data_IF_415434430746
#
_entry.id   IF_415434430746
#
_cell.length_a   1.000
_cell.length_b   1.000
_cell.length_c   1.000
_cell.angle_alpha   90.00
_cell.angle_beta   90.00
_cell.angle_gamma   90.00
#
_symmetry.space_group_name_H-M   'P 1'
#
loop_
_entity.id
_entity.type
_entity.pdbx_description
1 polymer ?
#
# COMPACT_ATOMS: atom_id res chain seq x y z
N UNK A 1 10.08 2.63 8.41
CA UNK A 1 10.44 1.39 7.97
C UNK A 1 8.49 1.25 6.95
N UNK A 2 9.75 0.86 5.44
CA UNK A 2 8.51 0.50 4.37
C UNK A 2 8.00 -1.23 4.83
N UNK A 3 7.08 -1.04 4.51
CA UNK A 3 6.30 -2.84 4.31
C UNK A 3 6.46 -3.36 2.77
N UNK A 4 6.93 -4.07 2.43
CA UNK A 4 6.76 -5.04 1.30
C UNK A 4 6.08 -5.85 1.29
N UNK A 5 5.92 -6.16 -0.27
CA UNK A 5 5.02 -6.94 -0.98
C UNK A 5 5.61 -8.38 0.23
N UNK A 6 6.35 -8.92 0.32
CA UNK A 6 6.59 -9.97 1.16
C UNK A 6 6.43 -9.78 2.24
N UNK A 7 6.20 -8.75 3.00
CA UNK A 7 5.76 -8.52 4.50
C UNK A 7 4.39 -8.81 4.26
N UNK A 8 3.54 -8.49 3.01
CA UNK A 8 2.25 -8.43 3.31
C UNK A 8 1.94 -10.00 2.73
N UNK A 9 2.92 -10.60 1.52
CA UNK A 9 1.94 -11.91 0.94
C UNK A 9 2.08 -12.98 2.36
N UNK A 10 3.45 -12.92 3.23
CA UNK A 10 3.86 -13.49 3.92
C UNK A 10 3.10 -12.96 5.95
N UNK A 11 1.63 -12.49 5.40
CA UNK A 11 1.35 -11.75 6.63
C UNK A 11 0.70 -12.78 7.37
N UNK A 12 1.00 -13.01 8.79
CA UNK A 12 0.37 -13.31 9.91
C UNK A 12 -0.27 -12.68 10.96
N UNK A 13 -1.22 -13.57 11.87
CA UNK A 13 -1.66 -12.53 12.81
C UNK A 13 -0.43 -11.55 13.94
N UNK A 14 0.46 -12.03 14.10
CA UNK A 14 1.48 -11.54 15.07
C UNK A 14 1.71 -9.79 14.10
N UNK A 15 2.57 -10.17 12.53
CA UNK A 15 2.72 -9.10 12.05
C UNK A 15 1.72 -8.45 11.44
N UNK A 16 0.73 -8.55 11.31
CA UNK A 16 -0.69 -8.23 11.07
C UNK A 16 -0.75 -6.77 12.50
N UNK A 17 -1.12 -7.75 13.44
CA UNK A 17 -0.97 -6.61 14.72
C UNK A 17 0.40 -5.66 14.87
N UNK A 18 1.31 -6.22 14.81
CA UNK A 18 2.83 -5.35 14.81
C UNK A 18 2.74 -4.18 13.83
N UNK A 19 2.53 -4.50 12.08
CA UNK A 19 2.42 -3.34 11.67
C UNK A 19 1.37 -1.66 11.53
N UNK A 20 0.29 -2.58 11.89
CA UNK A 20 -1.03 -1.99 12.32
C UNK A 20 -0.96 -1.24 13.41
N UNK A 21 -0.23 -1.33 14.44
CA UNK A 21 0.25 -0.61 15.56
C UNK A 21 1.27 0.51 15.49
N UNK A 22 2.13 0.51 14.37
CA UNK A 22 3.23 1.02 13.85
C UNK A 22 2.57 2.21 13.03
N UNK A 23 1.56 2.24 12.63
CA UNK A 23 0.82 2.78 11.41
C UNK A 23 0.13 3.96 12.24
N UNK A 24 0.95 5.30 12.51
CA UNK A 24 0.44 6.20 13.68
C UNK A 24 -0.30 7.31 12.89
N UNK A 25 -1.46 8.11 13.54
CA UNK A 25 -2.29 8.56 12.47
C UNK A 25 -2.06 9.85 12.28
N UNK A 26 -1.32 10.43 11.03
CA UNK A 26 -1.77 11.08 10.39
C UNK A 26 -1.58 11.33 8.78
N UNK A 27 -2.54 12.31 7.97
CA UNK A 27 -2.87 12.56 6.33
C UNK A 27 -2.65 11.56 5.83
N UNK A 28 -3.43 11.09 5.35
CA UNK A 28 -4.30 10.09 4.11
C UNK A 28 -3.38 8.84 3.65
N UNK A 29 -2.03 9.07 3.58
CA UNK A 29 -1.27 8.25 3.67
C UNK A 29 -1.08 6.70 4.22
N UNK A 30 -1.27 6.91 5.59
CA UNK A 30 -1.43 6.06 6.45
C UNK A 30 -3.13 5.56 6.36
N UNK A 31 -3.87 5.78 6.28
CA UNK A 31 -5.25 5.11 5.88
C UNK A 31 -5.11 4.27 4.67
N UNK A 32 -4.63 4.86 4.11
CA UNK A 32 -4.13 3.68 2.48
C UNK A 32 -3.08 2.73 3.04
N UNK A 33 -2.14 3.10 3.48
CA UNK A 33 -1.17 1.71 4.06
C UNK A 33 -2.49 1.01 5.29
N UNK A 34 -3.21 1.33 5.96
CA UNK A 34 -4.39 0.80 6.75
C UNK A 34 -5.05 -0.31 6.22
N UNK A 35 -5.29 0.02 4.93
CA UNK A 35 -6.16 -0.24 3.86
C UNK A 35 -5.45 -1.70 3.41
N UNK A 36 -4.53 -1.38 3.14
CA UNK A 36 -3.71 -2.20 2.30
C UNK A 36 -3.28 -3.42 3.18
N UNK A 37 -3.43 -3.61 4.27
CA UNK A 37 -3.03 -3.92 5.71
C UNK A 37 -4.34 -5.19 5.81
N UNK A 38 -5.58 -4.42 5.38
CA UNK A 38 -6.86 -5.43 5.84
C UNK A 38 -7.21 -5.82 4.83
N UNK A 39 -6.79 -4.86 3.29
CA UNK A 39 -7.21 -5.92 2.24
C UNK A 39 -6.13 -7.24 1.76
N UNK A 40 -4.86 -7.09 2.53
CA UNK A 40 -4.32 -8.40 2.73
C UNK A 40 -4.56 -9.46 3.65
N UNK A 41 -5.14 -9.04 4.98
CA UNK A 41 -5.39 -9.69 5.90
C UNK A 41 -6.66 -10.28 5.94
N UNK A 42 -7.57 -9.26 5.73
CA UNK A 42 -9.02 -9.97 5.91
C UNK A 42 -9.83 -10.46 4.64
N UNK A 43 -9.21 -10.00 3.34
CA UNK A 43 -9.68 -10.39 2.04
C UNK A 43 -9.24 -11.13 1.70
N UNK A 44 -7.75 -10.99 1.68
CA UNK A 44 -6.93 -12.10 1.16
C UNK A 44 -6.95 -11.13 -0.73
N UNK A 45 -6.84 -9.96 -0.66
CA UNK A 45 -6.59 -9.76 -2.00
C UNK A 45 -5.42 -9.05 -1.97
N UNK A 46 -4.70 -8.76 -3.41
CA UNK A 46 -3.43 -8.39 -3.55
C UNK A 46 -3.18 -7.29 -4.16
N UNK A 47 -3.99 -6.65 -4.27
CA UNK A 47 -4.51 -5.43 -4.91
C UNK A 47 -5.50 -4.51 -4.18
N UNK A 48 -4.99 -3.17 -3.85
CA UNK A 48 -5.74 -2.26 -3.17
C UNK A 48 -6.11 -0.87 -4.40
N UNK A 49 -7.76 -0.81 -4.33
CA UNK A 49 -8.22 0.15 -5.29
C UNK A 49 -9.01 1.09 -4.12
N UNK A 50 -8.46 2.33 -4.18
CA UNK A 50 -8.49 3.10 -3.41
C UNK A 50 -9.16 4.74 -4.14
N UNK A 51 -10.61 5.04 -3.83
CA UNK A 51 -10.65 6.20 -4.63
C UNK A 51 -10.19 7.23 -3.96
N UNK A 52 -9.75 8.40 -4.82
CA UNK A 52 -9.78 9.61 -4.51
C UNK A 52 -10.64 10.59 -4.02
N UNK A 53 -10.28 11.19 -3.25
CA UNK A 53 -11.78 12.48 -3.13
C UNK A 53 -11.18 14.26 -3.68
N UNK A 54 -9.95 14.14 -4.23
CA UNK A 54 -8.88 15.27 -4.74
C UNK A 54 -8.05 14.43 -5.26
N UNK A 55 -7.48 15.48 -6.64
CA UNK A 55 -6.81 14.92 -7.75
C UNK A 55 -5.02 15.29 -7.20
N UNK A 56 -4.65 15.77 -6.25
CA UNK A 56 -3.41 16.23 -5.68
C UNK A 56 -2.34 15.20 -5.43
N UNK A 57 -2.13 14.33 -6.64
CA UNK A 57 -2.04 13.00 -6.69
C UNK A 57 -0.41 12.21 -6.46
N UNK A 58 0.35 13.36 -7.10
CA UNK A 58 2.01 12.59 -7.37
C UNK A 58 2.55 12.75 -5.95
N UNK A 59 2.25 14.07 -5.32
CA UNK A 59 3.32 13.40 -3.41
C UNK A 59 2.55 12.25 -2.82
N UNK A 60 1.24 12.26 -2.97
CA UNK A 60 0.29 10.97 -2.53
C UNK A 60 1.31 9.80 -2.89
N UNK A 61 1.37 9.88 -3.75
CA UNK A 61 2.28 8.22 -4.65
C UNK A 61 3.85 8.43 -4.25
N UNK A 62 4.25 9.09 -4.33
CA UNK A 62 5.88 9.09 -3.55
C UNK A 62 5.91 9.26 -2.07
N UNK A 63 4.98 9.72 -1.40
CA UNK A 63 4.91 9.55 0.11
C UNK A 63 4.16 8.08 -0.08
N UNK A 64 3.18 7.41 -0.29
CA UNK A 64 3.27 6.12 -0.41
C UNK A 64 4.29 5.26 -0.53
N UNK A 65 5.18 5.51 -1.63
CA UNK A 65 6.49 4.80 -2.32
C UNK A 65 7.71 5.03 -1.02
N UNK A 66 7.92 5.56 -0.26
CA UNK A 66 8.54 5.71 0.94
C UNK A 66 7.88 5.26 1.73
N UNK A 67 6.77 4.33 1.65
CA UNK A 67 5.94 3.41 3.11
C UNK A 67 5.91 2.45 2.58
N UNK A 68 5.51 2.07 1.35
CA UNK A 68 5.19 0.72 0.95
C UNK A 68 6.26 0.40 -0.64
N UNK A 69 7.20 -0.50 -0.19
CA UNK A 69 7.87 -1.28 -1.50
C UNK A 69 7.25 -2.24 -2.02
N UNK A 70 6.49 -2.20 -2.85
CA UNK A 70 5.46 -3.10 -3.44
C UNK A 70 5.33 -3.09 -5.44
N UNK A 71 5.06 -4.06 -5.65
CA UNK A 71 4.85 -4.31 -6.96
C UNK A 71 4.64 -2.80 -7.96
N UNK A 72 3.48 -2.38 -7.51
CA UNK A 72 3.34 -0.79 -8.11
C UNK A 72 2.06 -0.02 -7.21
N UNK A 73 2.33 1.22 -7.54
CA UNK A 73 1.70 2.00 -7.12
C UNK A 73 1.69 3.38 -8.31
N UNK A 74 0.33 3.39 -8.46
CA UNK A 74 -0.57 4.78 -9.40
C UNK A 74 -1.54 5.06 -9.41
N UNK A 75 -1.47 5.63 -10.22
CA UNK A 75 -3.30 6.91 -10.08
C UNK A 75 -4.00 6.17 -11.49
N UNK A 76 -5.05 6.05 -11.65
CA UNK A 76 -6.15 5.84 -12.67
C UNK A 76 -7.11 6.55 -12.77
N UNK A 77 -7.58 7.15 -13.37
CA UNK A 77 -9.02 8.17 -13.16
C UNK A 77 -10.10 7.67 -12.10
N UNK A 78 -9.44 8.70 -10.69
CA UNK A 78 -9.50 8.93 -9.35
C UNK A 78 -9.64 7.66 -8.56
N UNK A 79 -8.68 6.74 -9.11
CA UNK A 79 -8.40 5.56 -8.29
C UNK A 79 -7.01 5.60 -8.14
N UNK A 80 -6.58 4.93 -6.74
CA UNK A 80 -5.18 4.94 -6.32
C UNK A 80 -5.51 3.36 -6.16
N UNK A 81 -4.01 2.95 -6.94
CA UNK A 81 -3.85 1.51 -7.36
C UNK A 81 -2.29 1.32 -6.46
N UNK A 82 -2.64 0.13 -5.36
CA UNK A 82 -1.40 -0.44 -4.79
C UNK A 82 -1.58 -2.16 -4.86
N UNK A 83 -0.27 -2.80 -6.10
CA UNK A 83 -0.36 -3.90 -5.98
C UNK A 83 0.73 -4.33 -5.40
N UNK A 84 0.61 -5.64 -4.45
CA UNK A 84 2.21 -6.31 -4.13
C UNK A 84 1.84 -7.60 -4.65
N UNK A 85 1.01 -8.23 -5.65
CA UNK A 85 0.87 -9.05 -5.97
C UNK A 85 2.30 -10.24 -6.57
N UNK A 86 3.14 -9.34 -6.91
CA UNK A 86 4.35 -10.15 -6.96
C UNK A 86 5.52 -9.53 -6.10
N UNK A 87 6.63 -10.47 -5.91
CA UNK A 87 7.53 -10.49 -4.44
C UNK A 87 8.51 -8.95 -4.78
N UNK A 88 8.58 -8.08 -5.93
CA UNK A 88 9.40 -7.37 -6.03
C UNK A 88 9.00 -5.53 -6.67
N UNK A 89 9.08 -4.67 -6.86
CA UNK A 89 8.87 -3.53 -7.81
C UNK A 89 9.36 -4.20 -9.16
N UNK A 90 8.12 -3.95 -10.11
CA UNK A 90 8.26 -3.71 -11.56
C UNK A 90 8.87 -2.52 -11.76
N UNK A 91 10.65 -2.52 -12.10
CA UNK A 91 11.19 -1.32 -12.58
C UNK A 91 10.63 -1.11 -13.88
N UNK A 92 9.77 -0.04 -14.12
CA UNK A 92 9.57 0.08 -15.69
C UNK A 92 10.47 0.70 -15.52
N UNK A 93 11.82 0.15 -16.64
CA UNK A 93 12.61 0.25 -17.83
C UNK A 93 11.95 1.37 -18.67
N UNK A 94 12.52 3.13 -18.66
CA UNK A 94 11.92 3.56 -19.65
C UNK A 94 13.09 3.58 -20.60
#
# INVERSE_FOLDING_TARGET
MSITSKDLIEMDTRKFAFLYNQSRLNLDVERIVLSVLEEQYLRKNRILVYKLESADSHDLVERLKGRLSVSSIYIEKDNLYVDWSLDAPVAFRT
#
